data_IF_729617242611
#
_entry.id   IF_729617242611
#
_cell.length_a   1.000
_cell.length_b   1.000
_cell.length_c   1.000
_cell.angle_alpha   90.00
_cell.angle_beta   90.00
_cell.angle_gamma   90.00
#
_symmetry.space_group_name_H-M   'P 1'
#
loop_
_entity.id
_entity.type
_entity.pdbx_description
1 polymer ?
#
# COMPACT_ATOMS: atom_id res chain seq x y z
N UNK A 1 -67.71 -31.27 24.02
CA UNK A 1 -67.15 -30.85 24.92
C UNK A 1 -65.79 -30.81 25.30
N UNK A 2 -65.23 -32.16 25.27
CA UNK A 2 -63.78 -32.71 25.15
C UNK A 2 -62.94 -32.53 23.49
N UNK A 3 -64.01 -32.57 22.39
CA UNK A 3 -63.61 -31.89 20.89
C UNK A 3 -63.14 -30.26 20.84
N UNK A 4 -63.99 -29.80 21.25
CA UNK A 4 -63.93 -28.55 21.37
C UNK A 4 -62.48 -27.82 22.18
N UNK A 5 -62.32 -28.43 23.44
CA UNK A 5 -61.30 -28.55 23.76
C UNK A 5 -60.10 -28.91 23.04
N UNK A 6 -59.93 -30.11 22.12
CA UNK A 6 -59.24 -30.46 21.44
C UNK A 6 -58.17 -29.11 20.17
N UNK A 7 -59.62 -28.73 19.40
CA UNK A 7 -59.94 -28.14 18.49
C UNK A 7 -59.45 -26.88 18.85
N UNK A 8 -59.52 -26.10 20.25
CA UNK A 8 -59.01 -25.00 20.37
C UNK A 8 -57.69 -24.69 20.62
N UNK A 9 -57.00 -26.05 21.72
CA UNK A 9 -55.49 -26.51 22.00
C UNK A 9 -54.71 -26.25 20.75
N UNK A 10 -55.27 -26.84 19.42
CA UNK A 10 -54.70 -27.50 18.64
C UNK A 10 -54.76 -25.89 17.72
N UNK A 11 -55.48 -24.92 17.96
CA UNK A 11 -55.71 -23.53 17.14
C UNK A 11 -54.88 -22.91 18.10
N UNK A 12 -54.62 -22.77 19.56
CA UNK A 12 -53.46 -21.89 20.07
C UNK A 12 -51.93 -22.90 19.95
N UNK A 13 -51.77 -23.70 19.26
CA UNK A 13 -50.26 -24.25 19.24
C UNK A 13 -50.34 -23.70 17.72
N UNK A 14 -51.21 -23.66 16.70
CA UNK A 14 -50.76 -23.53 15.30
C UNK A 14 -50.82 -21.43 15.49
N UNK A 15 -51.59 -20.85 16.22
CA UNK A 15 -51.19 -19.50 16.09
C UNK A 15 -49.78 -18.98 17.54
N UNK A 16 -49.52 -20.20 18.50
CA UNK A 16 -47.70 -19.78 18.65
C UNK A 16 -47.00 -20.03 17.83
N UNK A 17 -46.93 -21.37 16.83
CA UNK A 17 -46.30 -21.55 16.13
C UNK A 17 -46.06 -20.39 15.17
N UNK A 18 -46.84 -20.07 14.56
CA UNK A 18 -47.18 -19.21 13.07
C UNK A 18 -46.57 -18.12 13.94
N UNK A 19 -46.80 -17.81 14.89
CA UNK A 19 -45.70 -16.25 16.24
C UNK A 19 -44.25 -15.87 15.83
N UNK A 20 -43.91 -18.10 16.25
CA UNK A 20 -42.64 -18.04 16.50
C UNK A 20 -41.66 -18.16 15.27
N UNK A 21 -42.51 -18.69 13.97
CA UNK A 21 -42.22 -18.76 12.93
C UNK A 21 -42.19 -17.11 12.62
N UNK A 22 -42.86 -16.51 12.97
CA UNK A 22 -42.82 -14.99 11.98
C UNK A 22 -41.56 -14.47 12.59
N UNK A 23 -41.66 -14.50 14.09
CA UNK A 23 -40.46 -14.07 14.90
C UNK A 23 -39.37 -14.47 14.15
N UNK A 24 -39.28 -15.39 13.85
CA UNK A 24 -37.84 -16.23 13.29
C UNK A 24 -37.41 -15.67 11.67
N UNK A 25 -38.49 -15.56 11.19
CA UNK A 25 -38.43 -14.69 9.93
C UNK A 25 -37.90 -13.37 9.66
N UNK A 26 -38.31 -12.72 11.04
CA UNK A 26 -38.07 -10.90 11.15
C UNK A 26 -37.15 -11.17 11.53
N UNK A 27 -36.09 -11.84 12.52
CA UNK A 27 -34.69 -12.18 12.58
C UNK A 27 -34.03 -12.29 11.63
N UNK A 28 -34.45 -13.28 10.68
CA UNK A 28 -33.40 -13.50 9.45
C UNK A 28 -33.65 -12.24 8.33
N UNK A 29 -34.43 -11.35 8.07
CA UNK A 29 -34.61 -10.26 7.72
C UNK A 29 -34.21 -9.15 7.88
N UNK A 30 -33.84 -8.98 9.09
CA UNK A 30 -32.93 -7.91 10.44
C UNK A 30 -31.67 -8.10 9.90
N UNK A 31 -31.02 -9.51 10.34
CA UNK A 31 -30.00 -9.79 9.55
C UNK A 31 -29.42 -9.57 8.04
N UNK A 32 -29.78 -10.22 7.45
CA UNK A 32 -29.92 -10.09 5.82
C UNK A 32 -29.65 -8.41 5.47
N UNK A 33 -30.79 -7.93 6.40
CA UNK A 33 -30.84 -6.37 5.87
C UNK A 33 -29.14 -5.78 6.27
N UNK A 34 -29.01 -6.10 7.31
CA UNK A 34 -27.63 -5.15 8.23
C UNK A 34 -26.32 -5.84 6.94
N UNK A 35 -26.16 -6.95 6.78
CA UNK A 35 -25.81 -8.07 6.08
C UNK A 35 -25.07 -6.97 4.53
N UNK A 36 -26.65 -7.16 4.08
CA UNK A 36 -27.13 -6.46 2.86
C UNK A 36 -26.31 -4.49 2.59
N UNK A 37 -26.68 -3.84 4.31
CA UNK A 37 -26.43 -2.30 4.01
C UNK A 37 -24.86 -2.34 4.23
N UNK A 38 -24.20 -3.08 5.08
CA UNK A 38 -22.78 -3.48 5.24
C UNK A 38 -22.26 -3.79 3.62
N UNK A 39 -22.66 -4.40 3.14
CA UNK A 39 -21.94 -4.37 1.74
C UNK A 39 -22.16 -3.42 0.12
N UNK A 40 -23.34 -2.86 0.55
CA UNK A 40 -23.70 -1.42 0.41
C UNK A 40 -22.79 -0.61 0.47
N UNK A 41 -22.38 -0.25 1.50
CA UNK A 41 -21.77 0.51 1.90
C UNK A 41 -19.91 0.30 1.78
N UNK A 42 -19.92 -0.42 1.60
CA UNK A 42 -18.13 -1.04 0.97
C UNK A 42 -18.41 -0.70 -0.47
N UNK A 43 -19.28 -1.38 -1.76
CA UNK A 43 -19.25 -1.10 -2.76
C UNK A 43 -19.27 0.60 -2.92
N UNK A 44 -19.89 1.34 -2.24
CA UNK A 44 -19.98 2.61 -1.92
C UNK A 44 -18.45 2.76 -2.21
N UNK A 45 -18.02 2.65 -1.11
CA UNK A 45 -16.61 3.31 -0.55
C UNK A 45 -15.49 2.68 -1.86
N UNK A 46 -15.98 1.40 -2.14
CA UNK A 46 -15.01 0.86 -3.66
C UNK A 46 -15.39 1.68 -5.14
N UNK A 47 -16.13 1.98 -4.86
CA UNK A 47 -16.02 2.88 -6.23
C UNK A 47 -16.07 4.31 -6.02
N UNK A 48 -15.43 5.09 -5.24
CA UNK A 48 -14.71 6.40 -4.78
C UNK A 48 -13.13 6.22 -4.65
N UNK A 49 -12.93 5.06 -3.98
CA UNK A 49 -11.60 4.75 -4.23
C UNK A 49 -11.00 4.63 -5.85
N UNK A 50 -11.90 3.58 -7.05
CA UNK A 50 -11.72 3.88 -8.41
C UNK A 50 -11.82 4.76 -8.76
N UNK A 51 -12.81 6.22 -8.39
CA UNK A 51 -12.74 7.29 -8.82
C UNK A 51 -11.45 8.28 -8.92
N UNK A 52 -11.09 7.95 -7.75
CA UNK A 52 -9.86 8.82 -7.00
C UNK A 52 -8.29 7.99 -7.93
N UNK A 53 -8.47 6.47 -7.64
CA UNK A 53 -7.68 5.59 -8.59
C UNK A 53 -7.49 6.01 -10.16
N UNK A 54 -8.55 6.45 -11.00
CA UNK A 54 -8.39 6.72 -11.86
C UNK A 54 -8.62 8.24 -12.21
N UNK A 55 -8.70 9.49 -11.19
CA UNK A 55 -7.98 11.03 -11.36
C UNK A 55 -6.66 10.68 -11.50
N UNK A 56 -5.95 9.59 -10.82
CA UNK A 56 -4.50 9.62 -10.31
C UNK A 56 -3.45 9.37 -11.28
N UNK A 57 -4.54 8.29 -12.16
CA UNK A 57 -4.24 7.51 -13.47
C UNK A 57 -3.60 8.32 -14.87
N UNK A 58 -4.87 9.34 -14.70
CA UNK A 58 -4.65 10.47 -15.50
C UNK A 58 -4.03 11.79 -15.39
N UNK A 59 -3.55 11.62 -13.88
CA UNK A 59 -2.69 13.01 -13.65
C UNK A 59 -1.05 12.61 -14.52
N UNK A 60 -0.69 10.84 -14.04
CA UNK A 60 0.21 10.67 -13.79
C UNK A 60 0.61 10.31 -15.77
N UNK A 61 -0.31 9.87 -16.31
CA UNK A 61 -0.53 9.93 -17.85
C UNK A 61 0.00 11.46 -18.78
N UNK A 62 -0.70 12.34 -17.93
CA UNK A 62 -0.61 13.95 -17.73
C UNK A 62 1.21 14.19 -18.18
N UNK A 63 1.51 13.72 -16.96
CA UNK A 63 2.76 13.60 -16.35
C UNK A 63 3.85 12.96 -17.25
N UNK A 64 3.31 12.02 -17.60
CA UNK A 64 4.38 11.31 -18.28
C UNK A 64 4.53 11.54 -20.07
N UNK A 65 3.15 12.25 -20.51
CA UNK A 65 3.47 12.76 -21.74
C UNK A 65 4.27 13.90 -21.48
N UNK A 66 3.90 15.09 -20.86
CA UNK A 66 4.90 15.97 -20.55
C UNK A 66 6.27 15.72 -20.41
N UNK A 67 6.82 15.10 -20.04
CA UNK A 67 8.19 14.69 -20.09
C UNK A 67 8.79 13.67 -20.89
N UNK A 68 7.94 13.49 -22.00
CA UNK A 68 8.08 13.08 -23.34
C UNK A 68 8.41 14.15 -24.33
N UNK A 69 7.24 15.01 -23.98
CA UNK A 69 7.60 16.30 -24.69
C UNK A 69 9.20 17.24 -24.81
N UNK A 70 9.40 17.51 -23.06
CA UNK A 70 10.24 17.59 -22.85
C UNK A 70 11.53 17.25 -23.02
N UNK A 71 11.94 15.75 -23.12
CA UNK A 71 12.59 15.10 -24.08
C UNK A 71 12.93 15.40 -24.71
N UNK A 72 11.90 15.10 -25.84
CA UNK A 72 12.04 15.36 -27.53
C UNK A 72 12.84 17.12 -28.02
N UNK A 73 12.09 17.78 -26.80
CA UNK A 73 12.62 19.26 -26.75
C UNK A 73 14.02 19.32 -26.63
N UNK A 74 14.39 18.88 -25.55
CA UNK A 74 15.52 18.84 -25.61
C UNK A 74 16.93 18.03 -26.43
N UNK A 75 16.34 16.92 -26.80
CA UNK A 75 17.19 16.61 -27.86
C UNK A 75 17.12 17.36 -29.10
N UNK A 76 16.03 17.79 -29.51
CA UNK A 76 15.58 18.65 -30.72
C UNK A 76 16.82 19.85 -30.25
N UNK A 77 17.01 20.46 -29.50
CA UNK A 77 17.39 21.73 -29.32
C UNK A 77 19.04 21.18 -29.26
N UNK A 78 19.40 20.06 -28.08
CA UNK A 78 20.80 19.61 -28.51
C UNK A 78 21.48 19.42 -29.89
N UNK A 79 20.51 18.36 -30.63
CA UNK A 79 20.96 18.65 -32.20
C UNK A 79 20.98 19.80 -33.50
N UNK A 80 19.98 20.71 -32.98
CA UNK A 80 20.04 22.20 -33.66
C UNK A 80 21.87 22.84 -33.09
N UNK A 81 22.01 22.60 -31.24
CA UNK A 81 22.76 23.33 -30.96
C UNK A 81 24.32 22.53 -31.76
N UNK A 82 24.43 21.73 -32.24
CA UNK A 82 25.65 20.59 -32.24
C UNK A 82 25.51 20.64 -33.93
N UNK A 83 24.74 21.35 -34.68
CA UNK A 83 24.83 21.64 -35.74
C UNK A 83 24.80 23.07 -36.13
N UNK A 84 24.95 23.88 -35.21
CA UNK A 84 25.30 25.21 -35.09
C UNK A 84 27.05 25.24 -34.99
N UNK A 85 26.93 24.51 -33.94
CA UNK A 85 28.48 24.25 -33.62
C UNK A 85 29.38 23.67 -34.87
N UNK A 86 29.20 22.64 -35.36
CA UNK A 86 29.77 21.97 -36.28
C UNK A 86 29.75 22.69 -37.59
N UNK A 87 28.94 23.98 -37.76
CA UNK A 87 28.80 25.28 -38.57
C UNK A 87 29.59 26.00 -38.65
N UNK A 88 29.88 26.31 -37.55
CA UNK A 88 31.14 27.25 -36.96
C UNK A 88 32.65 26.77 -37.15
N UNK A 89 32.43 25.27 -36.69
CA UNK A 89 33.72 25.09 -36.90
C UNK A 89 34.42 24.46 -38.84
N UNK A 90 33.60 24.53 -39.50
CA UNK A 90 33.61 24.00 -41.05
C UNK A 90 34.49 25.11 -40.94
N UNK A 91 34.29 26.79 -40.37
CA UNK A 91 35.00 27.81 -41.08
C UNK A 91 36.70 28.05 -40.80
N UNK A 92 37.46 27.35 -39.95
CA UNK A 92 38.53 27.29 -39.43
C UNK A 92 39.26 26.71 -39.16
N UNK A 93 39.41 25.69 -40.43
CA UNK A 93 40.26 24.45 -40.42
C UNK A 93 41.18 24.73 -41.72
N UNK A 94 42.03 25.31 -42.37
CA UNK A 94 43.15 25.94 -43.10
C UNK A 94 44.27 24.89 -42.30
N UNK A 95 44.76 23.61 -43.13
CA UNK A 95 45.64 23.20 -42.42
C UNK A 95 46.74 23.04 -44.22
N UNK A 96 47.42 24.58 -43.96
CA UNK A 96 48.76 24.24 -44.94
C UNK A 96 50.02 23.50 -44.37
N UNK A 97 49.85 22.02 -44.51
CA UNK A 97 51.39 21.38 -43.82
C UNK A 97 52.37 21.63 -45.74
N UNK A 98 52.89 22.72 -44.82
CA UNK A 98 54.48 22.51 -45.77
C UNK A 98 55.71 22.58 -45.07
N UNK A 99 56.82 22.23 -45.64
CA UNK A 99 58.22 22.01 -44.90
C UNK A 99 58.30 20.39 -44.64
N UNK A 100 58.88 19.86 -45.61
CA UNK A 100 60.36 18.68 -46.14
C UNK A 100 60.96 17.67 -45.00
N UNK A 101 60.63 16.25 -45.68
CA UNK A 101 61.77 15.61 -44.92
C UNK A 101 62.84 15.94 -45.46
N UNK A 102 63.95 15.52 -44.13
CA UNK A 102 65.33 15.55 -43.94
C UNK A 102 65.81 14.51 -42.42
N UNK A 103 66.59 13.28 -42.97
CA UNK A 103 66.62 12.23 -41.75
C UNK A 103 66.94 12.27 -40.44
N UNK A 104 67.21 11.66 -39.66
CA UNK A 104 67.68 11.47 -38.46
C UNK A 104 66.84 11.14 -37.28
N UNK A 105 65.42 10.33 -37.53
CA UNK A 105 64.17 10.75 -36.63
C UNK A 105 63.60 8.80 -36.09
N UNK A 106 64.16 8.34 -36.67
CA UNK A 106 63.09 6.62 -36.21
C UNK A 106 62.98 6.67 -34.16
N UNK A 107 64.30 6.65 -33.66
CA UNK A 107 64.12 6.86 -32.34
C UNK A 107 63.48 8.21 -31.74
N UNK A 108 63.62 9.06 -31.76
CA UNK A 108 62.10 10.50 -31.76
C UNK A 108 61.28 10.96 -31.80
N UNK A 109 60.67 9.78 -33.13
CA UNK A 109 59.42 9.82 -33.61
C UNK A 109 58.85 8.66 -32.67
N UNK A 110 59.10 7.56 -32.42
CA UNK A 110 58.53 6.27 -31.56
C UNK A 110 58.33 7.07 -29.62
N UNK A 111 59.18 8.20 -29.55
CA UNK A 111 59.03 8.16 -27.70
C UNK A 111 57.93 9.86 -28.18
N UNK A 112 57.94 10.44 -29.38
CA UNK A 112 57.32 11.52 -29.46
C UNK A 112 56.22 11.37 -29.46
N UNK A 113 55.54 9.96 -30.50
CA UNK A 113 54.13 9.38 -30.53
C UNK A 113 53.64 8.64 -30.24
N UNK A 114 54.50 7.83 -28.83
CA UNK A 114 53.86 7.16 -27.47
C UNK A 114 53.43 7.90 -26.89
N UNK A 115 54.03 9.22 -26.29
CA UNK A 115 53.76 10.58 -25.77
C UNK A 115 52.57 11.02 -25.63
N UNK A 116 52.69 11.26 -26.87
CA UNK A 116 50.76 12.10 -27.41
C UNK A 116 49.96 11.22 -27.38
N UNK A 117 50.21 10.04 -27.81
CA UNK A 117 49.31 8.59 -27.43
C UNK A 117 48.20 8.39 -26.09
N UNK A 118 49.99 8.74 -25.33
CA UNK A 118 49.54 8.53 -23.42
C UNK A 118 48.53 9.40 -23.25
N UNK A 119 48.58 10.90 -23.72
CA UNK A 119 48.23 12.57 -23.03
C UNK A 119 46.89 12.78 -23.65
N UNK A 120 46.50 12.09 -25.32
CA UNK A 120 45.39 12.34 -26.10
C UNK A 120 44.20 11.21 -25.48
N UNK A 121 44.26 10.06 -24.58
CA UNK A 121 43.50 9.46 -23.74
C UNK A 121 43.93 8.85 -22.47
N UNK A 122 43.66 9.63 -21.27
CA UNK A 122 42.83 8.56 -20.10
C UNK A 122 41.96 9.87 -19.73
N UNK A 123 42.38 11.25 -19.50
CA UNK A 123 41.27 11.97 -18.90
C UNK A 123 40.18 11.87 -18.82
N UNK A 124 39.34 11.95 -19.46
CA UNK A 124 37.82 11.59 -19.95
C UNK A 124 37.57 10.53 -18.97
N UNK A 125 37.83 9.23 -19.21
CA UNK A 125 37.47 7.78 -18.99
C UNK A 125 38.21 7.51 -17.28
N UNK A 126 39.05 8.20 -16.67
CA UNK A 126 39.87 8.47 -15.69
C UNK A 126 38.46 9.38 -14.73
N UNK A 127 38.26 10.73 -15.48
CA UNK A 127 37.47 11.50 -14.36
C UNK A 127 35.85 11.13 -13.94
N UNK A 128 35.84 10.26 -15.00
CA UNK A 128 34.32 9.39 -15.21
C UNK A 128 34.24 8.41 -14.15
N UNK A 129 35.18 7.44 -14.09
CA UNK A 129 35.24 6.23 -13.56
C UNK A 129 35.44 7.20 -11.65
N UNK A 130 36.25 7.82 -11.60
CA UNK A 130 36.76 8.76 -10.43
C UNK A 130 35.37 9.47 -9.66
N UNK A 131 34.86 10.11 -10.97
CA UNK A 131 32.80 10.61 -10.19
C UNK A 131 32.20 9.75 -9.87
N UNK A 132 32.15 8.44 -10.90
CA UNK A 132 30.80 7.34 -10.44
C UNK A 132 31.74 6.76 -8.73
N UNK A 133 32.91 6.04 -8.63
CA UNK A 133 32.87 6.02 -7.49
C UNK A 133 33.26 7.02 -6.55
N UNK A 134 33.29 8.14 -6.65
CA UNK A 134 32.64 9.30 -5.77
C UNK A 134 31.26 9.34 -4.99
N UNK A 135 30.62 9.46 -6.57
CA UNK A 135 29.09 9.05 -6.15
C UNK A 135 28.94 7.87 -5.20
N UNK A 136 29.67 6.97 -5.87
CA UNK A 136 28.85 5.90 -4.56
C UNK A 136 29.53 5.50 -3.85
N UNK A 137 30.85 6.00 -3.22
CA UNK A 137 31.15 6.16 -2.06
C UNK A 137 30.20 7.38 -0.96
N UNK A 138 29.81 8.33 -1.89
CA UNK A 138 28.95 9.37 -1.44
C UNK A 138 27.60 8.66 -0.75
N UNK A 139 26.78 8.08 -1.91
CA UNK A 139 25.66 7.14 -1.39
C UNK A 139 25.55 5.82 0.22
N UNK A 140 27.52 5.09 -0.43
CA UNK A 140 27.24 4.58 0.87
C UNK A 140 27.46 5.13 2.08
N UNK A 141 27.91 6.21 1.99
CA UNK A 141 28.53 7.03 3.47
C UNK A 141 27.05 7.47 4.15
N UNK A 142 26.18 8.09 2.70
CA UNK A 142 24.59 8.45 3.56
C UNK A 142 23.92 7.40 3.91
N UNK A 143 24.06 5.95 3.09
CA UNK A 143 23.57 5.06 4.24
C UNK A 143 24.09 4.54 5.22
N UNK A 144 25.20 4.48 5.75
CA UNK A 144 25.74 4.49 6.73
C UNK A 144 24.93 5.79 7.98
N UNK A 145 25.44 7.07 7.42
CA UNK A 145 24.68 7.98 8.07
C UNK A 145 23.38 7.85 9.31
N UNK A 146 22.34 7.17 7.72
CA UNK A 146 21.23 7.24 7.98
C UNK A 146 21.00 5.69 9.09
N UNK A 147 22.05 4.94 8.68
CA UNK A 147 21.49 3.62 9.60
C UNK A 147 21.88 3.72 10.67
N UNK A 148 23.04 4.57 11.36
CA UNK A 148 23.71 5.64 12.37
C UNK A 148 22.64 6.10 13.09
N UNK A 149 21.42 6.95 12.59
CA UNK A 149 20.61 7.69 13.46
C UNK A 149 19.20 6.96 13.06
N UNK A 150 19.05 6.12 12.32
CA UNK A 150 17.86 4.87 12.96
C UNK A 150 18.48 4.18 14.37
N UNK A 151 19.51 3.74 14.16
CA UNK A 151 19.77 3.24 15.55
C UNK A 151 20.05 3.81 16.67
N UNK A 152 20.35 4.91 16.60
CA UNK A 152 20.06 6.04 18.23
C UNK A 152 18.93 6.41 17.85
N UNK A 153 17.79 6.53 16.98
CA UNK A 153 16.17 6.78 17.20
C UNK A 153 15.74 5.57 18.03
N UNK A 154 16.22 4.50 17.59
CA UNK A 154 15.62 3.40 17.99
C UNK A 154 16.33 2.91 19.43
N UNK A 155 17.19 3.74 20.12
CA UNK A 155 17.63 3.16 20.94
C UNK A 155 16.89 4.39 22.41
N UNK A 156 16.66 5.48 21.50
CA UNK A 156 16.18 6.37 22.12
C UNK A 156 14.34 5.84 22.54
N UNK A 157 14.16 5.46 21.44
CA UNK A 157 12.43 5.06 21.42
C UNK A 157 12.37 4.02 22.32
N UNK A 158 13.41 2.82 22.51
CA UNK A 158 13.30 1.98 23.42
C UNK A 158 13.82 2.62 25.15
N UNK A 159 14.45 3.61 25.41
CA UNK A 159 14.85 4.14 26.24
C UNK A 159 13.35 4.95 26.77
N UNK A 160 12.64 5.91 25.91
CA UNK A 160 11.07 6.68 26.35
C UNK A 160 10.33 5.09 26.48
N UNK A 161 10.25 4.00 25.99
CA UNK A 161 9.62 3.36 26.72
C UNK A 161 9.76 2.14 27.62
N UNK A 162 11.11 2.01 28.39
CA UNK A 162 11.77 1.56 29.25
C UNK A 162 10.85 2.75 30.58
N UNK A 163 11.64 4.17 30.31
CA UNK A 163 11.09 5.08 31.21
C UNK A 163 9.83 4.88 31.72
N UNK A 164 8.78 4.96 30.51
CA UNK A 164 6.94 4.98 30.31
C UNK A 164 6.72 3.68 31.05
N UNK A 165 7.06 2.34 31.31
CA UNK A 165 7.10 1.38 31.84
C UNK A 165 7.84 1.67 33.13
N UNK A 166 8.94 2.11 33.58
CA UNK A 166 8.96 2.17 34.57
C UNK A 166 8.47 3.26 35.77
N UNK A 167 7.40 4.36 35.30
CA UNK A 167 6.84 5.09 35.28
C UNK A 167 5.08 4.54 35.84
N UNK A 168 5.05 3.76 35.03
CA UNK A 168 3.96 2.94 35.20
C UNK A 168 3.70 2.19 36.06
N UNK A 169 4.97 1.34 36.76
CA UNK A 169 5.34 0.42 37.45
C UNK A 169 5.23 1.11 38.73
N UNK A 170 6.04 1.98 38.70
CA UNK A 170 5.75 2.90 39.89
C UNK A 170 4.21 3.64 40.38
N UNK A 171 3.57 3.84 39.25
CA UNK A 171 2.29 3.96 40.02
C UNK A 171 1.15 3.00 40.35
N UNK A 172 1.53 1.66 39.53
CA UNK A 172 1.04 0.56 40.25
C UNK A 172 1.54 0.31 41.91
N UNK A 173 2.72 0.52 42.35
CA UNK A 173 3.36 0.79 43.41
C UNK A 173 2.96 1.61 44.63
N UNK A 174 2.70 2.94 43.81
CA UNK A 174 2.17 3.58 44.97
C UNK A 174 0.75 3.91 45.02
N UNK A 175 -0.44 3.02 43.98
CA UNK A 175 -1.66 2.84 44.14
C UNK A 175 -1.57 1.28 45.44
N UNK A 176 -0.61 0.17 45.37
CA UNK A 176 -0.61 -0.57 46.39
C UNK A 176 -0.65 -0.29 47.47
N UNK A 177 0.35 0.76 48.08
CA UNK A 177 0.89 1.79 48.80
C UNK A 177 0.00 2.49 49.93
N UNK A 178 -0.71 3.20 49.12
CA UNK A 178 -1.48 4.22 49.35
C UNK A 178 -3.08 4.25 49.80
N UNK A 179 -3.16 2.75 49.80
CA UNK A 179 -4.67 2.53 50.64
C UNK A 179 -4.88 2.95 52.54
N UNK A 180 -3.71 3.27 53.44
CA UNK A 180 -4.00 3.33 54.24
C UNK A 180 -3.40 4.28 55.12
N UNK A 181 -3.93 5.35 55.27
CA UNK A 181 -4.31 6.05 56.89
C UNK A 181 -5.33 7.65 56.21
N UNK A 182 -5.92 7.90 56.53
CA UNK A 182 -6.54 9.28 56.80
C UNK A 182 -6.15 9.63 58.20
N UNK A 183 -5.95 11.42 57.37
CA UNK A 183 -5.91 12.14 58.94
C UNK A 183 -5.59 13.11 58.72
N UNK A 184 -6.16 14.55 58.35
CA UNK A 184 -6.52 16.16 58.88
C UNK A 184 -4.69 16.64 58.73
N UNK A 185 -5.39 17.41 57.37
CA UNK A 185 -4.62 18.83 57.77
C UNK A 185 -4.64 19.42 56.44
N UNK A 186 -4.90 21.70 57.20
CA UNK A 186 -5.44 22.32 56.46
C UNK A 186 -4.64 22.95 54.68
N UNK A 187 -5.16 23.75 54.00
CA UNK A 187 -4.55 24.62 53.06
C UNK A 187 -4.40 23.90 51.34
N UNK A 188 -4.55 24.94 50.27
CA UNK A 188 -5.49 26.23 50.18
C UNK A 188 -6.25 25.59 49.08
N UNK A 189 -7.44 25.88 48.96
CA UNK A 189 -8.08 26.02 47.56
C UNK A 189 -7.79 26.40 46.18
N UNK A 190 -7.10 25.16 45.11
CA UNK A 190 -7.27 25.31 44.33
C UNK A 190 -7.07 24.49 43.17
N UNK A 191 -7.87 23.85 42.59
CA UNK A 191 -8.12 22.59 41.28
C UNK A 191 -8.04 21.14 41.65
N UNK A 192 -8.54 20.44 42.75
CA UNK A 192 -9.41 19.06 42.06
C UNK A 192 -9.80 18.82 40.98
N UNK A 193 -11.00 19.59 40.64
CA UNK A 193 -11.93 19.59 39.79
C UNK A 193 -11.56 19.43 38.42
N UNK A 194 -10.34 20.33 37.81
CA UNK A 194 -9.52 20.80 37.24
C UNK A 194 -8.53 19.56 36.33
N UNK A 195 -7.84 19.16 37.54
CA UNK A 195 -7.35 17.75 37.17
C UNK A 195 -8.06 16.76 37.10
N UNK A 196 -9.11 16.52 37.37
CA UNK A 196 -10.74 15.57 37.41
C UNK A 196 -11.06 15.44 36.09
N UNK A 197 -11.38 16.92 35.23
CA UNK A 197 -12.18 16.55 33.84
C UNK A 197 -10.80 16.36 32.85
N UNK A 198 -9.81 16.71 33.25
CA UNK A 198 -8.67 16.19 32.02
C UNK A 198 -8.07 15.56 31.84
N UNK A 199 -8.21 14.66 33.18
CA UNK A 199 -8.29 13.02 33.50
C UNK A 199 -9.10 12.37 32.73
N UNK A 200 -10.40 12.88 33.19
CA UNK A 200 -11.88 11.77 32.38
C UNK A 200 -11.76 12.57 30.87
N UNK A 201 -11.38 13.46 30.36
CA UNK A 201 -11.29 13.84 28.70
C UNK A 201 -10.13 12.74 28.09
N UNK A 202 -8.88 12.85 28.49
CA UNK A 202 -8.04 12.02 28.74
C UNK A 202 -8.31 9.97 28.72
N UNK A 203 -8.97 10.09 29.61
CA UNK A 203 -9.38 8.38 30.01
C UNK A 203 -10.68 8.25 28.49
N UNK A 204 -11.28 9.04 28.03
CA UNK A 204 -12.16 8.82 26.98
C UNK A 204 -11.73 9.10 25.73
N UNK A 205 -10.66 9.81 25.75
CA UNK A 205 -10.12 9.86 24.09
C UNK A 205 -9.07 8.64 24.14
N UNK A 206 -8.55 8.02 25.64
CA UNK A 206 -7.64 6.92 25.61
C UNK A 206 -8.27 5.70 25.20
N UNK A 207 -9.96 5.71 25.70
CA UNK A 207 -11.22 4.81 25.43
C UNK A 207 -11.45 4.10 23.75
N UNK A 208 -11.61 5.59 23.37
CA UNK A 208 -12.23 5.82 21.80
C UNK A 208 -10.48 5.19 21.30
N UNK A 209 -9.22 5.66 21.41
CA UNK A 209 -8.19 5.30 20.46
C UNK A 209 -8.03 3.90 20.74
N UNK A 210 -8.09 2.76 21.56
CA UNK A 210 -8.22 1.65 22.29
C UNK A 210 -8.96 0.80 21.04
N UNK A 211 -10.60 1.68 20.68
CA UNK A 211 -11.56 0.71 20.07
C UNK A 211 -10.83 0.95 18.46
N UNK A 212 -10.64 2.15 18.32
CA UNK A 212 -9.70 2.05 16.83
C UNK A 212 -8.73 1.34 16.62
N UNK A 213 -7.91 1.21 17.67
CA UNK A 213 -6.84 0.28 17.49
C UNK A 213 -6.76 -1.29 17.17
N UNK A 214 -8.58 -1.67 18.41
CA UNK A 214 -8.76 -2.71 18.29
C UNK A 214 -9.62 -3.41 16.87
N UNK A 215 -10.50 -2.22 15.89
CA UNK A 215 -10.84 -1.80 15.09
C UNK A 215 -9.82 -2.54 13.85
N UNK A 216 -8.74 -1.53 13.99
CA UNK A 216 -7.59 -1.55 12.66
C UNK A 216 -7.16 -3.03 13.47
N UNK A 217 -6.66 -3.91 14.47
CA UNK A 217 -6.52 -5.24 14.37
C UNK A 217 -7.14 -6.25 13.73
N UNK A 218 -8.72 -5.94 13.72
CA UNK A 218 -10.04 -6.51 13.45
C UNK A 218 -9.64 -6.00 11.85
N UNK A 219 -9.40 -5.36 11.16
CA UNK A 219 -9.29 -5.19 9.80
C UNK A 219 -7.69 -5.55 9.33
N UNK A 220 -6.53 -5.18 9.99
CA UNK A 220 -5.55 -6.73 9.17
C UNK A 220 -5.38 -7.58 9.75
N UNK A 221 -6.27 -8.26 10.83
CA UNK A 221 -6.30 -9.79 11.48
C UNK A 221 -7.20 -9.98 10.16
N UNK A 222 -8.49 -9.55 9.56
CA UNK A 222 -9.75 -9.72 8.54
C UNK A 222 -9.26 -9.55 7.19
N UNK A 223 -7.64 -9.66 6.78
CA UNK A 223 -7.32 -10.22 5.74
C UNK A 223 -6.19 -11.13 5.53
N UNK A 224 -6.68 -11.80 6.57
CA UNK A 224 -5.95 -13.63 6.45
C UNK A 224 -7.15 -14.55 6.03
N UNK A 225 -7.43 -13.69 4.48
CA UNK A 225 -8.31 -15.07 3.84
C UNK A 225 -7.71 -16.16 3.64
N UNK A 226 -8.24 -17.07 5.09
CA UNK A 226 -8.12 -18.62 4.83
C UNK A 226 -8.69 -18.53 3.33
N UNK A 227 -8.43 -18.82 2.09
CA UNK A 227 -8.39 -19.35 0.93
C UNK A 227 -9.18 -20.51 0.94
N UNK A 228 -10.48 -19.94 1.57
CA UNK A 228 -11.78 -21.42 1.26
C UNK A 228 -12.21 -21.25 -0.30
N UNK A 229 -11.49 -21.81 -1.32
CA UNK A 229 -11.44 -21.66 -2.83
C UNK A 229 -13.12 -22.55 -2.59
N UNK A 230 -13.86 -21.31 -3.04
CA UNK A 230 -15.60 -21.73 -3.39
C UNK A 230 -15.17 -22.16 -4.40
N UNK A 231 -15.22 -23.52 -4.69
CA UNK A 231 -15.18 -24.30 -6.06
C UNK A 231 -16.70 -24.21 -6.51
N UNK A 232 -17.34 -23.24 -7.48
CA UNK A 232 -18.19 -23.17 -8.43
C UNK A 232 -18.47 -24.23 -8.75
N UNK A 233 -19.29 -25.41 -8.62
CA UNK A 233 -19.74 -26.24 -9.82
C UNK A 233 -20.47 -25.86 -10.68
N UNK A 234 -20.40 -26.00 -11.78
CA UNK A 234 -21.39 -25.50 -12.98
C UNK A 234 -21.34 -27.15 -13.46
N UNK A 235 -23.09 -27.24 -13.53
CA UNK A 235 -23.52 -28.70 -14.51
C UNK A 235 -23.88 -28.01 -15.78
N UNK A 236 -23.24 -28.29 -16.94
CA UNK A 236 -23.60 -28.37 -18.22
C UNK A 236 -24.63 -29.91 -18.62
N UNK A 237 -25.75 -29.18 -19.16
CA UNK A 237 -27.22 -30.18 -19.09
C UNK A 237 -27.09 -30.39 -20.61
N UNK A 238 -26.94 -30.96 -21.70
CA UNK A 238 -27.00 -31.37 -23.27
C UNK A 238 -27.94 -32.18 -23.04
N UNK A 239 -28.88 -31.61 -23.62
CA UNK A 239 -30.47 -32.40 -24.18
C UNK A 239 -30.37 -32.59 -25.80
N UNK A 240 -30.20 -34.02 -26.12
CA UNK A 240 -30.64 -34.13 -27.13
C UNK A 240 -32.10 -35.17 -27.94
N UNK A 241 -32.69 -33.66 -28.88
CA UNK A 241 -33.91 -34.21 -29.27
C UNK A 241 -34.04 -34.76 -30.86
N UNK A 242 -34.33 -36.01 -30.96
CA UNK A 242 -34.76 -36.06 -32.52
C UNK A 242 -36.14 -36.22 -33.07
N UNK A 243 -36.13 -35.37 -34.29
CA UNK A 243 -37.38 -34.55 -34.48
C UNK A 243 -37.46 -35.19 -35.87
N UNK A 244 -38.52 -35.83 -36.04
CA UNK A 244 -39.30 -36.21 -37.33
C UNK A 244 -40.69 -35.46 -37.83
N UNK A 245 -40.92 -34.80 -38.89
CA UNK A 245 -42.10 -34.60 -39.16
C UNK A 245 -42.35 -32.96 -37.88
N UNK A 246 -42.17 -32.62 -37.47
CA UNK A 246 -42.16 -31.12 -36.49
C UNK A 246 -42.57 -31.94 -34.57
N UNK A 247 -42.46 -33.67 -35.10
CA UNK A 247 -43.01 -33.98 -33.45
C UNK A 247 -41.57 -34.60 -33.15
N UNK A 248 -41.62 -34.13 -31.44
CA UNK A 248 -40.38 -34.97 -31.11
C UNK A 248 -40.35 -36.85 -30.29
N UNK A 249 -39.58 -37.27 -31.02
CA UNK A 249 -40.11 -38.60 -31.31
C UNK A 249 -38.73 -39.45 -30.47
N UNK A 250 -37.88 -38.96 -29.81
CA UNK A 250 -36.25 -39.07 -28.92
C UNK A 250 -36.13 -37.96 -28.16
N UNK A 251 -36.13 -38.10 -27.09
CA UNK A 251 -35.46 -37.03 -26.08
C UNK A 251 -34.55 -38.03 -24.70
N UNK A 252 -33.26 -37.15 -25.24
CA UNK A 252 -32.56 -37.90 -24.09
C UNK A 252 -31.53 -36.89 -23.71
N UNK A 253 -31.43 -36.69 -22.75
CA UNK A 253 -30.21 -36.08 -21.35
C UNK A 253 -29.53 -36.40 -21.01
N UNK A 254 -28.33 -35.88 -21.19
CA UNK A 254 -26.83 -36.12 -20.66
C UNK A 254 -26.62 -34.96 -19.78
N UNK A 255 -25.64 -34.92 -18.65
CA UNK A 255 -25.32 -33.89 -18.11
C UNK A 255 -23.78 -34.39 -17.61
N UNK A 256 -23.09 -33.25 -17.83
CA UNK A 256 -21.93 -33.32 -17.96
C UNK A 256 -21.27 -32.01 -16.50
N UNK A 257 -20.33 -32.58 -15.56
CA UNK A 257 -19.99 -31.32 -14.39
C UNK A 257 -18.52 -31.24 -14.65
N UNK A 258 -18.21 -29.96 -14.69
CA UNK A 258 -16.62 -29.66 -14.98
C UNK A 258 -16.26 -28.83 -13.26
N UNK A 259 -15.17 -29.60 -12.98
CA UNK A 259 -14.76 -28.10 -11.70
C UNK A 259 -13.34 -27.62 -12.42
N UNK A 260 -13.67 -26.03 -12.20
CA UNK A 260 -12.60 -25.56 -12.57
C UNK A 260 -12.23 -24.42 -11.28
N UNK A 261 -10.34 -25.42 -11.48
CA UNK A 261 -10.44 -23.70 -9.61
C UNK A 261 -9.74 -22.25 -10.67
N UNK A 262 -10.19 -21.74 -9.68
CA UNK A 262 -10.00 -20.17 -9.75
C UNK A 262 -8.85 -19.80 -9.57
#
# INVERSE_FOLDING_TARGET
>A
IQDAIRVNGAVHLSIDNARLAADDFKMKYENELNMRQSVEADIAGLKRVLDELTLARSDLEMQIEGLKEELIFLKKNHEEELLALRSQMSGQVHVEVDAASSGGSDQSHGRHQRTLRRRGRPRTSATWRDGFHAKNRRAEQEVVTQTVSLQTSRSEVTETKRTAAESGDRAAVHAQYGDGHGGSADEPQSRPGAQGHDYQMLLDIKTRLELEIAEYRRLLEGESLSTSTTTTKTRVVTVVEEVVDGHIVSSSSSSTSTVKAL
#
